data_IF_245791517019
#
_entry.id   IF_245791517019
#
_cell.length_a   1.000
_cell.length_b   1.000
_cell.length_c   1.000
_cell.angle_alpha   90.00
_cell.angle_beta   90.00
_cell.angle_gamma   90.00
#
_symmetry.space_group_name_H-M   'P 1'
#
loop_
_entity.id
_entity.type
_entity.pdbx_description
1 polymer ?
#
# COMPACT_ATOMS: atom_id res chain seq x y z
N UNK A 1 5.75 9.42 40.84
CA UNK A 1 7.28 8.72 40.10
C UNK A 1 7.04 9.12 38.64
N UNK A 2 7.91 9.41 38.17
CA UNK A 2 7.07 9.47 36.68
C UNK A 2 7.02 8.84 35.47
N UNK A 3 5.85 9.44 34.72
CA UNK A 3 5.13 8.06 33.85
C UNK A 3 6.43 7.49 32.89
N UNK A 4 5.88 6.53 32.98
CA UNK A 4 6.99 5.56 32.01
C UNK A 4 6.13 4.92 30.54
N UNK A 5 6.41 5.65 29.42
CA UNK A 5 6.26 5.57 27.65
C UNK A 5 7.07 4.25 27.58
N UNK A 6 5.81 2.85 27.15
CA UNK A 6 6.90 1.97 26.17
C UNK A 6 6.53 1.39 24.76
N UNK A 7 7.10 2.10 23.39
CA UNK A 7 6.47 2.23 22.50
C UNK A 7 6.10 0.59 21.95
N UNK A 8 5.03 0.57 20.74
CA UNK A 8 5.11 -1.26 20.42
C UNK A 8 5.95 -1.16 19.38
N UNK A 9 6.73 -0.01 19.01
CA UNK A 9 7.98 -0.47 18.03
C UNK A 9 9.58 -0.31 18.59
N UNK A 10 10.21 -1.45 18.28
CA UNK A 10 11.82 -1.17 19.18
C UNK A 10 12.36 -0.21 18.80
N UNK A 11 12.26 0.41 17.83
CA UNK A 11 13.36 1.71 17.05
C UNK A 11 12.50 2.91 17.38
N UNK A 12 11.40 3.16 18.17
CA UNK A 12 10.46 4.00 17.87
C UNK A 12 10.32 4.72 16.12
N UNK A 13 10.54 3.83 14.84
CA UNK A 13 10.14 4.14 13.82
C UNK A 13 8.91 3.58 13.27
N UNK A 14 8.36 4.51 12.61
CA UNK A 14 6.92 4.02 12.28
C UNK A 14 6.76 3.94 10.74
N UNK A 15 6.30 3.37 9.93
CA UNK A 15 5.96 2.90 8.57
C UNK A 15 4.81 3.10 8.07
N UNK A 16 4.31 3.74 7.66
CA UNK A 16 3.16 4.22 6.32
C UNK A 16 2.96 4.56 5.25
N UNK A 17 2.29 4.56 4.48
CA UNK A 17 1.84 4.65 3.04
C UNK A 17 0.85 6.30 2.57
N UNK A 18 1.29 7.22 1.93
CA UNK A 18 0.79 8.16 1.71
C UNK A 18 -1.05 8.35 2.18
N UNK A 19 -2.03 8.96 3.14
CA UNK A 19 -3.04 8.47 3.08
C UNK A 19 -3.53 7.68 3.80
N UNK A 20 -2.70 6.81 4.15
CA UNK A 20 -3.38 5.92 5.05
C UNK A 20 -2.86 6.07 6.68
N UNK A 21 -3.62 5.75 7.34
CA UNK A 21 -3.51 6.17 8.74
C UNK A 21 -2.11 5.14 9.57
N UNK A 22 -1.74 6.11 10.27
CA UNK A 22 -0.82 5.17 10.89
C UNK A 22 -1.44 5.13 12.09
N UNK A 23 -1.27 3.86 13.41
CA UNK A 23 -1.77 4.09 14.13
C UNK A 23 -0.45 3.31 15.37
N UNK A 24 -0.41 4.23 16.22
CA UNK A 24 0.97 3.89 17.36
C UNK A 24 0.10 4.19 19.07
N UNK A 25 0.18 2.71 19.43
CA UNK A 25 -0.53 2.40 21.03
C UNK A 25 0.74 1.99 21.74
N UNK A 26 1.25 3.16 22.37
CA UNK A 26 2.06 2.69 23.57
C UNK A 26 1.62 2.58 24.67
N UNK A 27 2.31 1.55 25.28
CA UNK A 27 1.67 1.16 27.08
C UNK A 27 2.36 2.09 27.99
N UNK A 28 1.85 2.31 29.18
CA UNK A 28 2.23 3.39 30.16
C UNK A 28 2.15 2.95 31.58
N UNK A 29 3.03 3.18 32.22
CA UNK A 29 3.03 3.17 33.70
C UNK A 29 3.09 4.36 34.74
N UNK A 30 2.41 4.30 35.65
CA UNK A 30 2.48 5.79 36.76
C UNK A 30 1.77 6.71 35.63
N UNK A 31 0.81 6.39 35.45
CA UNK A 31 -0.29 7.44 34.52
C UNK A 31 -1.47 8.09 34.98
N UNK A 32 -1.33 8.02 36.75
CA UNK A 32 -2.52 8.20 37.66
C UNK A 32 -3.10 9.60 37.19
N UNK A 33 -4.40 9.97 36.52
CA UNK A 33 -4.68 11.72 36.59
C UNK A 33 -4.25 11.78 34.52
N UNK A 34 -3.12 11.34 34.36
CA UNK A 34 -2.07 11.43 32.71
C UNK A 34 -3.28 12.91 31.93
N UNK A 35 -2.69 13.50 31.24
CA UNK A 35 -3.11 14.27 29.97
C UNK A 35 -1.80 13.71 28.86
N UNK A 36 -2.03 13.78 27.87
CA UNK A 36 -1.61 12.98 26.41
C UNK A 36 -1.57 14.30 25.48
N UNK A 37 -0.08 14.09 25.25
CA UNK A 37 -0.34 15.39 23.49
C UNK A 37 0.38 14.87 22.77
N UNK A 38 -0.32 14.63 21.48
CA UNK A 38 0.79 14.47 20.38
C UNK A 38 1.34 15.61 19.89
N UNK A 39 2.27 16.07 19.23
CA UNK A 39 2.73 17.11 18.40
C UNK A 39 3.58 16.77 17.41
N UNK A 40 3.10 17.46 16.63
CA UNK A 40 3.47 17.30 14.94
C UNK A 40 4.07 18.72 14.42
N UNK A 41 5.96 18.79 13.97
CA UNK A 41 5.87 20.84 13.65
C UNK A 41 5.22 21.48 14.38
N UNK A 42 5.45 21.24 15.59
CA UNK A 42 4.96 22.31 16.83
C UNK A 42 3.38 22.07 16.90
N UNK A 43 2.61 21.27 16.35
CA UNK A 43 1.40 21.36 16.47
C UNK A 43 0.56 20.55 16.71
N UNK A 44 -0.59 20.41 18.17
CA UNK A 44 -0.85 19.48 18.57
C UNK A 44 -1.74 18.58 17.71
N UNK A 45 -1.82 17.53 17.40
CA UNK A 45 -2.32 16.44 16.43
C UNK A 45 -3.59 15.58 16.81
N UNK A 46 -3.33 14.78 18.18
CA UNK A 46 -3.96 14.42 19.01
C UNK A 46 -3.53 15.01 20.46
N UNK A 47 -4.81 14.38 21.27
CA UNK A 47 -4.82 14.78 23.09
C UNK A 47 -5.19 13.14 23.81
N UNK A 48 -5.40 12.17 22.71
CA UNK A 48 -5.83 10.63 23.29
C UNK A 48 -4.43 9.41 23.43
N UNK A 49 -4.59 8.78 24.13
CA UNK A 49 -3.59 8.09 24.96
C UNK A 49 -2.74 6.86 23.48
N UNK A 50 -3.71 6.96 22.20
CA UNK A 50 -2.95 6.39 20.95
C UNK A 50 -3.19 7.54 19.72
N UNK A 51 -2.16 7.26 19.14
CA UNK A 51 -2.18 7.95 18.01
C UNK A 51 -2.88 7.24 16.76
N UNK A 52 -4.25 7.77 16.15
CA UNK A 52 -4.23 7.63 14.76
C UNK A 52 -4.28 8.95 14.30
N UNK A 53 -3.88 8.96 12.93
CA UNK A 53 -3.17 9.91 12.02
C UNK A 53 -3.43 9.95 10.79
N UNK A 54 -3.55 10.76 9.71
CA UNK A 54 -3.05 10.68 8.12
C UNK A 54 -2.25 11.33 7.94
N UNK A 55 -1.51 11.37 7.50
CA UNK A 55 -0.11 11.93 6.66
C UNK A 55 -0.76 12.33 5.55
N UNK A 56 -0.46 13.56 4.82
CA UNK A 56 -0.92 13.78 3.38
C UNK A 56 0.32 14.10 2.45
N UNK A 57 1.11 14.02 2.65
CA UNK A 57 2.64 14.84 2.34
C UNK A 57 3.67 13.38 2.68
N UNK A 58 4.18 13.11 1.47
CA UNK A 58 5.65 11.86 1.52
C UNK A 58 6.83 12.50 2.23
N UNK A 59 7.45 11.58 3.60
CA UNK A 59 9.09 12.45 3.98
C UNK A 59 8.60 11.71 5.79
N UNK A 60 9.75 12.23 6.02
CA UNK A 60 10.02 11.49 7.68
C UNK A 60 9.52 12.77 8.44
N UNK A 61 8.44 12.28 9.64
CA UNK A 61 7.98 13.13 10.77
C UNK A 61 8.03 12.73 11.47
N UNK A 62 9.07 13.71 12.55
CA UNK A 62 9.06 13.82 14.07
C UNK A 62 8.14 14.27 14.84
N UNK A 63 7.05 13.12 15.56
CA UNK A 63 6.14 13.36 16.39
C UNK A 63 6.85 13.28 17.86
N UNK A 64 6.13 14.06 18.94
CA UNK A 64 6.74 14.02 20.00
C UNK A 64 4.91 13.65 20.57
N UNK A 65 5.37 12.83 21.60
CA UNK A 65 4.41 12.05 22.93
C UNK A 65 4.67 13.11 23.95
N UNK A 66 4.00 13.64 24.55
CA UNK A 66 3.99 13.78 25.80
C UNK A 66 3.01 13.69 26.74
N UNK A 67 3.38 12.86 28.42
CA UNK A 67 2.32 12.49 28.83
C UNK A 67 2.88 13.36 29.81
N UNK A 68 1.94 13.86 30.78
CA UNK A 68 1.86 14.82 32.21
C UNK A 68 0.62 14.46 33.24
N UNK A 69 1.36 14.45 34.12
CA UNK A 69 0.83 13.59 35.52
C UNK A 69 0.95 14.94 36.45
N UNK A 70 0.06 14.67 37.24
CA UNK A 70 0.48 15.70 38.53
C UNK A 70 2.00 16.25 38.81
N UNK A 71 2.83 15.57 39.06
CA UNK A 71 3.62 15.30 39.35
C UNK A 71 5.04 15.31 38.53
N UNK A 72 4.87 14.68 37.55
CA UNK A 72 6.20 14.69 36.32
C UNK A 72 5.39 14.54 34.99
N UNK A 73 6.46 14.64 34.10
CA UNK A 73 6.37 14.58 32.68
C UNK A 73 7.08 13.84 32.21
N UNK A 74 6.62 13.09 30.94
CA UNK A 74 7.35 12.18 30.11
C UNK A 74 7.33 12.60 28.67
N UNK A 75 8.44 12.62 28.12
CA UNK A 75 8.54 12.94 26.61
C UNK A 75 8.90 11.87 25.45
N UNK A 76 8.60 11.38 24.61
CA UNK A 76 9.22 10.21 23.80
C UNK A 76 9.01 10.81 22.70
N UNK A 77 10.25 11.00 21.06
CA UNK A 77 10.07 11.21 19.99
C UNK A 77 10.22 10.23 18.89
N UNK A 78 9.31 10.16 18.17
CA UNK A 78 8.71 8.95 17.57
C UNK A 78 9.20 10.15 15.96
N UNK A 79 9.76 8.92 15.33
CA UNK A 79 9.78 8.83 13.57
C UNK A 79 8.63 8.17 12.70
N UNK A 80 8.23 9.04 11.98
CA UNK A 80 7.06 8.47 11.20
C UNK A 80 7.49 8.67 9.67
N UNK A 81 7.73 7.66 9.36
CA UNK A 81 8.54 7.54 7.41
C UNK A 81 7.04 7.24 6.88
N UNK A 82 6.75 8.13 5.93
CA UNK A 82 5.47 8.39 4.59
C UNK A 82 6.06 7.98 3.47
N UNK A 83 5.76 6.98 3.23
CA UNK A 83 6.37 6.57 1.83
C UNK A 83 5.09 6.94 0.77
N UNK A 84 5.58 6.87 -0.78
CA UNK A 84 4.26 7.24 -2.00
C UNK A 84 3.99 5.39 -2.14
N UNK A 85 2.26 5.72 -2.36
CA UNK A 85 1.69 4.58 -2.85
C UNK A 85 2.58 3.67 -4.32
N UNK A 86 3.00 2.48 -4.52
CA UNK A 86 3.39 1.75 -5.79
C UNK A 86 2.46 0.93 -5.96
N UNK A 87 1.43 1.47 -6.99
CA UNK A 87 0.70 0.51 -7.25
C UNK A 87 1.27 -0.41 -8.51
N UNK A 88 1.05 -1.28 -8.87
CA UNK A 88 1.37 -2.32 -9.83
C UNK A 88 2.10 -1.31 -11.59
N UNK A 89 3.09 -1.79 -11.94
CA UNK A 89 3.00 -1.56 -13.35
C UNK A 89 3.56 -2.85 -14.12
N UNK A 90 2.47 -2.49 -15.41
CA UNK A 90 2.33 -3.55 -16.21
C UNK A 90 3.55 -3.95 -17.57
N UNK A 91 4.40 -4.55 -17.82
CA UNK A 91 4.76 -4.43 -19.06
C UNK A 91 4.77 -5.23 -19.45
N UNK A 92 3.90 -5.82 -20.70
CA UNK A 92 3.82 -6.58 -21.51
C UNK A 92 4.19 -6.00 -22.92
N UNK A 93 5.30 -6.91 -23.24
CA UNK A 93 6.22 -6.76 -24.99
C UNK A 93 4.75 -7.19 -26.16
N UNK A 94 4.21 -6.28 -26.26
CA UNK A 94 3.19 -6.72 -27.70
C UNK A 94 3.56 -5.66 -29.20
N UNK A 95 3.71 -6.39 -30.40
CA UNK A 95 3.70 -4.89 -31.69
C UNK A 95 2.81 -4.29 -30.93
N UNK A 96 2.94 -3.06 -32.08
CA UNK A 96 2.35 -1.49 -31.89
C UNK A 96 0.72 -1.95 -32.67
N UNK A 97 0.87 -2.94 -33.04
CA UNK A 97 -0.63 -3.53 -34.54
C UNK A 97 -1.26 -4.76 -33.60
N UNK A 98 -0.82 -4.81 -32.38
CA UNK A 98 -1.85 -5.81 -31.67
C UNK A 98 -1.10 -7.49 -32.10
N UNK A 99 -1.37 -8.21 -31.44
CA UNK A 99 -0.68 -9.75 -31.11
C UNK A 99 -1.12 -10.65 -32.20
N UNK A 100 -0.74 -11.06 -33.62
CA UNK A 100 -1.13 -11.71 -34.18
C UNK A 100 -1.19 -13.07 -34.50
N UNK A 101 -1.61 -14.04 -33.92
CA UNK A 101 -1.82 -15.20 -33.47
C UNK A 101 -2.22 -16.87 -34.54
N UNK A 102 -2.23 -17.59 -34.71
CA UNK A 102 -3.03 -18.86 -35.53
C UNK A 102 -3.67 -19.26 -34.96
N UNK A 103 -4.66 -19.87 -35.50
CA UNK A 103 -6.64 -20.07 -34.63
C UNK A 103 -5.79 -21.85 -34.77
N UNK A 104 -6.34 -21.74 -33.31
CA UNK A 104 -6.15 -22.94 -32.42
C UNK A 104 -4.76 -23.93 -31.62
N UNK A 105 -3.80 -22.40 -32.35
CA UNK A 105 -2.55 -22.57 -31.48
C UNK A 105 -2.21 -21.55 -30.05
N UNK A 106 -1.60 -22.56 -29.41
CA UNK A 106 -1.44 -21.58 -27.66
C UNK A 106 -0.47 -20.67 -27.56
N UNK A 107 -0.62 -19.30 -27.18
CA UNK A 107 0.32 -18.52 -26.54
C UNK A 107 0.41 -18.01 -25.22
N UNK A 108 1.26 -18.13 -24.44
CA UNK A 108 1.82 -17.85 -23.01
C UNK A 108 1.90 -16.69 -23.23
N UNK A 109 0.93 -16.02 -22.49
CA UNK A 109 1.37 -14.49 -22.14
C UNK A 109 2.31 -13.97 -20.72
N UNK A 110 3.14 -13.66 -21.02
CA UNK A 110 4.08 -13.97 -19.69
C UNK A 110 4.50 -11.99 -19.16
N UNK A 111 3.74 -11.18 -18.60
CA UNK A 111 3.79 -10.05 -18.30
C UNK A 111 4.75 -9.84 -17.18
N UNK A 112 5.70 -8.97 -17.18
CA UNK A 112 6.65 -8.46 -16.37
C UNK A 112 5.82 -7.42 -15.45
N UNK A 113 5.90 -7.86 -14.48
CA UNK A 113 5.26 -6.89 -13.48
C UNK A 113 5.59 -6.60 -12.46
N UNK A 114 6.12 -5.13 -12.50
CA UNK A 114 6.66 -4.36 -11.25
C UNK A 114 5.63 -3.83 -9.80
N UNK A 115 6.09 -3.97 -8.40
CA UNK A 115 5.27 -3.62 -7.61
C UNK A 115 4.29 -4.80 -7.11
N UNK A 116 4.94 -6.28 -7.33
CA UNK A 116 3.86 -7.83 -7.76
C UNK A 116 3.61 -7.50 -5.97
N UNK A 117 3.65 -7.73 -5.19
CA UNK A 117 4.35 -7.96 -3.66
C UNK A 117 2.67 -7.86 -3.26
N UNK A 118 1.83 -9.50 -2.69
CA UNK A 118 1.07 -9.87 -2.37
C UNK A 118 -0.44 -9.11 -3.61
N UNK A 119 0.40 -8.68 -5.29
CA UNK A 119 -0.91 -8.57 -5.99
C UNK A 119 -1.71 -9.59 -6.27
N UNK A 120 -3.31 -9.19 -6.88
CA UNK A 120 -3.54 -10.12 -7.34
C UNK A 120 -4.01 -10.09 -8.55
N UNK A 121 -4.37 -10.90 -9.45
CA UNK A 121 -4.74 -10.45 -11.23
C UNK A 121 -5.87 -11.02 -11.72
N UNK A 122 -6.10 -10.30 -12.94
CA UNK A 122 -7.71 -10.74 -13.62
C UNK A 122 -6.98 -10.39 -14.61
N UNK A 123 -7.54 -11.74 -15.25
CA UNK A 123 -7.46 -11.68 -17.00
C UNK A 123 -9.02 -11.96 -17.54
N UNK A 124 -9.16 -10.50 -18.58
CA UNK A 124 -10.85 -11.17 -19.00
C UNK A 124 -10.70 -10.86 -20.72
N UNK A 125 -10.90 -11.63 -21.07
CA UNK A 125 -11.55 -11.65 -22.75
C UNK A 125 -12.74 -11.40 -23.22
N UNK A 126 -12.20 -10.06 -23.93
CA UNK A 126 -13.90 -9.58 -24.32
C UNK A 126 -14.68 -9.03 -23.33
N UNK A 127 -14.43 -8.50 -22.42
CA UNK A 127 -14.74 -8.52 -21.08
C UNK A 127 -15.36 -10.06 -20.01
N UNK A 128 -15.37 -10.82 -20.35
CA UNK A 128 -15.26 -12.10 -20.06
C UNK A 128 -14.26 -12.71 -18.64
N UNK A 129 -14.27 -12.92 -17.74
CA UNK A 129 -13.61 -13.41 -16.58
C UNK A 129 -12.90 -14.78 -17.43
N UNK A 130 -11.16 -14.76 -17.70
CA UNK A 130 -10.38 -16.17 -17.97
C UNK A 130 -9.52 -16.71 -17.13
N UNK A 131 -9.20 -15.89 -16.20
CA UNK A 131 -8.01 -16.81 -15.44
C UNK A 131 -7.61 -15.32 -14.44
N UNK A 132 -6.81 -16.17 -13.10
CA UNK A 132 -6.16 -15.48 -11.79
C UNK A 132 -4.83 -15.66 -11.76
N UNK A 133 -3.97 -15.76 -13.08
CA UNK A 133 -2.44 -16.14 -12.69
C UNK A 133 -1.76 -15.14 -13.11
N UNK A 134 -0.81 -15.26 -12.76
CA UNK A 134 0.42 -14.45 -13.40
C UNK A 134 0.71 -13.93 -14.69
N UNK A 135 0.19 -15.48 -15.53
CA UNK A 135 0.59 -15.51 -16.77
C UNK A 135 -0.97 -16.43 -17.37
N UNK A 136 -0.89 -15.93 -19.11
CA UNK A 136 -2.15 -16.47 -19.61
C UNK A 136 -1.87 -17.15 -20.68
N UNK A 137 -2.73 -18.21 -20.84
CA UNK A 137 -2.60 -18.71 -22.30
C UNK A 137 -3.98 -18.84 -22.58
N UNK A 138 -3.40 -18.13 -24.11
CA UNK A 138 -4.41 -17.82 -25.03
C UNK A 138 -4.72 -18.64 -26.09
N UNK A 139 -5.83 -19.07 -26.23
CA UNK A 139 -6.11 -20.29 -27.57
C UNK A 139 -7.68 -20.01 -28.09
N UNK A 140 -8.01 -19.80 -29.10
CA UNK A 140 -9.35 -19.41 -30.21
C UNK A 140 -8.91 -20.32 -31.41
N UNK A 141 -9.98 -21.17 -31.54
CA UNK A 141 -10.22 -21.91 -32.86
C UNK A 141 -10.94 -20.93 -33.43
N UNK A 142 -11.69 -19.87 -33.73
CA UNK A 142 -12.11 -19.24 -34.79
C UNK A 142 -11.56 -17.94 -34.50
N UNK A 143 -11.56 -17.25 -36.12
CA UNK A 143 -10.51 -16.37 -37.09
C UNK A 143 -11.47 -15.04 -36.13
N UNK A 144 -10.64 -14.10 -35.76
CA UNK A 144 -11.70 -12.52 -35.42
C UNK A 144 -10.32 -12.15 -34.55
N UNK A 145 -11.51 -10.90 -33.90
CA UNK A 145 -10.27 -9.73 -33.06
C UNK A 145 -10.66 -10.20 -31.68
N UNK A 146 -9.64 -10.17 -30.84
CA UNK A 146 -10.08 -10.51 -29.15
C UNK A 146 -9.77 -9.55 -28.67
N UNK A 147 -10.20 -9.19 -27.62
CA UNK A 147 -9.74 -8.19 -26.40
C UNK A 147 -9.05 -8.61 -25.48
N UNK A 148 -7.70 -8.60 -25.16
CA UNK A 148 -7.66 -9.55 -23.66
C UNK A 148 -7.26 -8.21 -23.35
N UNK A 149 -7.33 -8.41 -21.39
CA UNK A 149 -7.45 -6.95 -20.52
C UNK A 149 -6.70 -7.94 -19.30
N UNK A 150 -5.35 -7.37 -19.13
CA UNK A 150 -4.55 -7.94 -17.76
C UNK A 150 -5.00 -6.68 -16.65
N UNK A 151 -5.61 -6.99 -15.76
CA UNK A 151 -6.17 -6.29 -14.12
C UNK A 151 -5.06 -6.56 -13.26
N UNK A 152 -4.06 -5.85 -12.55
CA UNK A 152 -2.96 -6.55 -11.64
C UNK A 152 -3.79 -5.67 -10.16
N UNK A 153 -3.95 -5.78 -8.89
CA UNK A 153 -4.03 -5.08 -8.17
C UNK A 153 -3.10 -5.55 -6.75
N UNK A 154 -2.56 -4.59 -6.07
CA UNK A 154 -2.27 -5.07 -5.05
C UNK A 154 -2.47 -3.52 -3.47
N UNK A 155 -2.14 -3.44 -2.87
CA UNK A 155 -2.80 -2.70 -1.79
C UNK A 155 -2.85 -0.99 -1.99
N UNK A 156 -1.14 -0.70 -2.68
CA UNK A 156 -1.77 0.96 -2.96
C UNK A 156 -2.41 1.03 -4.43
N UNK A 157 -2.85 0.10 -4.68
CA UNK A 157 -4.04 0.24 -5.80
C UNK A 157 -3.82 -0.69 -7.08
N UNK A 158 -4.44 0.02 -8.50
CA UNK A 158 -4.97 -0.89 -9.75
C UNK A 158 -4.18 -0.36 -10.85
N UNK A 159 -3.81 -0.97 -11.90
CA UNK A 159 -3.18 -1.00 -13.23
C UNK A 159 -3.86 -1.88 -14.50
N UNK A 160 -4.25 -1.67 -15.47
CA UNK A 160 -4.60 -2.36 -16.40
C UNK A 160 -3.95 -2.49 -17.38
N UNK A 161 -3.97 -3.38 -18.68
CA UNK A 161 -2.99 -3.50 -19.80
C UNK A 161 -3.96 -4.25 -20.69
N UNK A 162 -4.43 -3.61 -21.54
CA UNK A 162 -4.97 -4.52 -23.05
C UNK A 162 -4.35 -4.90 -24.30
N UNK A 163 -4.77 -5.73 -24.68
CA UNK A 163 -3.84 -6.08 -26.03
C UNK A 163 -5.19 -6.46 -26.94
N UNK A 164 -4.86 -6.19 -27.95
CA UNK A 164 -6.00 -6.74 -29.15
C UNK A 164 -4.84 -7.79 -29.95
N UNK A 165 -5.62 -9.27 -29.71
CA UNK A 165 -5.18 -10.38 -30.67
C UNK A 165 -6.20 -10.47 -31.45
N UNK A 166 -5.48 -10.58 -32.61
CA UNK A 166 -5.94 -11.25 -34.66
C UNK A 166 -5.02 -12.76 -34.85
#
# INVERSE_FOLDING_TARGET
MPPVIELDSEDGIYVVKIGKEVVIEPTYQNVDYAVYSWKCNGRIISDEPQLKYIFNECGSYYVTLRVDTRDASTEEEIRVDVNELAPPVISLVTPSIGLKVVAGREYILTPDIQNAEGATYLWTLNGNEVGTENTYTFKQDELGTYELTLTVTNEDGQSKKTVSIE
#
